data_IF_281594416766
#
_entry.id   IF_281594416766
#
_cell.length_a   1.000
_cell.length_b   1.000
_cell.length_c   1.000
_cell.angle_alpha   90.00
_cell.angle_beta   90.00
_cell.angle_gamma   90.00
#
_symmetry.space_group_name_H-M   'P 1'
#
loop_
_entity.id
_entity.type
_entity.pdbx_description
1 polymer ?
#
# COMPACT_ATOMS: atom_id res chain seq x y z
N UNK A 1 -1.21 24.34 -29.02
CA UNK A 1 -1.68 24.09 -28.05
C UNK A 1 -1.60 22.57 -27.61
N UNK A 2 -0.69 22.01 -26.67
CA UNK A 2 -1.06 20.54 -26.80
C UNK A 2 -0.87 20.20 -25.47
N UNK A 3 -0.87 21.31 -24.48
CA UNK A 3 -0.28 21.50 -23.43
C UNK A 3 -1.79 20.29 -22.20
N UNK A 4 -2.47 20.70 -22.66
CA UNK A 4 -3.84 20.15 -22.24
C UNK A 4 -4.02 18.52 -21.37
N UNK A 5 -3.51 17.93 -22.96
CA UNK A 5 -3.84 16.50 -22.83
C UNK A 5 -2.98 15.60 -21.99
N UNK A 6 -0.88 16.62 -21.92
CA UNK A 6 -0.25 15.83 -21.07
C UNK A 6 -0.60 16.54 -19.37
N UNK A 7 -0.97 17.74 -19.02
CA UNK A 7 -1.66 18.03 -17.53
C UNK A 7 -2.20 17.30 -17.32
N UNK A 8 -3.31 16.89 -17.89
CA UNK A 8 -4.27 15.47 -17.95
C UNK A 8 -3.77 14.08 -17.42
N UNK A 9 -2.56 13.57 -17.88
CA UNK A 9 -2.05 12.70 -17.97
C UNK A 9 -1.30 12.96 -16.45
N UNK A 10 -0.47 13.96 -16.50
CA UNK A 10 0.29 14.08 -15.36
C UNK A 10 -0.30 14.19 -14.15
N UNK A 11 -1.83 14.84 -14.07
CA UNK A 11 -2.53 14.98 -12.83
C UNK A 11 -3.40 13.48 -12.27
N UNK A 12 -3.29 12.81 -13.25
CA UNK A 12 -3.69 11.09 -13.20
C UNK A 12 -3.02 10.42 -12.37
N UNK A 13 -1.69 10.46 -13.15
CA UNK A 13 -0.68 9.97 -12.65
C UNK A 13 0.06 10.13 -11.28
N UNK A 14 -0.46 11.66 -10.88
CA UNK A 14 0.30 11.84 -9.24
C UNK A 14 -0.86 11.39 -8.12
N UNK A 15 -2.33 11.54 -8.90
CA UNK A 15 -2.63 10.84 -7.74
C UNK A 15 -3.14 9.39 -8.07
N UNK A 16 -2.66 8.62 -8.94
CA UNK A 16 -2.48 6.87 -8.68
C UNK A 16 -1.17 6.81 -7.74
N UNK A 17 -0.32 7.85 -7.81
CA UNK A 17 0.93 7.33 -6.98
C UNK A 17 1.04 7.73 -5.73
N UNK A 18 0.18 9.02 -5.88
CA UNK A 18 -0.57 9.23 -3.92
C UNK A 18 -0.97 7.93 -3.28
N UNK A 19 -1.96 7.46 -4.10
CA UNK A 19 -2.66 6.54 -3.61
C UNK A 19 -1.90 5.23 -3.58
N UNK A 20 -0.83 4.59 -4.04
CA UNK A 20 -0.82 3.72 -4.20
C UNK A 20 0.80 4.26 -2.87
N UNK A 21 1.35 4.89 -2.63
CA UNK A 21 2.32 5.69 -1.82
C UNK A 21 1.17 5.05 -0.28
N UNK A 22 -0.16 5.55 -0.27
CA UNK A 22 -1.09 5.36 1.10
C UNK A 22 -1.52 4.20 1.24
N UNK A 23 -1.47 3.62 0.74
CA UNK A 23 -1.98 2.16 0.41
C UNK A 23 -1.04 1.21 0.85
N UNK A 24 0.73 1.54 0.39
CA UNK A 24 1.72 0.76 0.50
C UNK A 24 2.23 1.44 2.49
N UNK A 25 2.02 2.42 2.49
CA UNK A 25 2.45 2.98 4.25
C UNK A 25 1.11 2.34 5.12
N UNK A 26 0.02 1.86 4.82
CA UNK A 26 -1.06 1.43 5.59
C UNK A 26 -0.79 -0.09 5.55
N UNK A 27 -0.11 -0.57 4.48
CA UNK A 27 0.37 -2.24 4.52
C UNK A 27 1.30 -2.23 5.87
N UNK A 28 2.38 -1.01 5.22
CA UNK A 28 3.39 -1.59 5.90
C UNK A 28 3.52 -1.40 7.80
N UNK A 29 2.49 -0.36 8.21
CA UNK A 29 1.97 -0.02 9.41
C UNK A 29 1.44 -1.55 9.90
N UNK A 30 0.62 -2.21 9.03
CA UNK A 30 -0.45 -3.25 9.48
C UNK A 30 0.78 -4.82 9.36
N UNK A 31 1.85 -4.58 9.32
CA UNK A 31 3.24 -5.42 9.20
C UNK A 31 3.96 -5.33 9.94
N UNK A 32 4.04 -4.08 10.33
CA UNK A 32 4.70 -3.39 11.71
C UNK A 32 4.02 -3.24 13.39
N UNK A 33 2.60 -3.90 13.00
CA UNK A 33 1.56 -3.79 14.18
C UNK A 33 1.78 -5.46 13.79
N UNK A 34 1.77 -6.70 13.10
CA UNK A 34 2.08 -7.94 13.42
C UNK A 34 3.16 -8.22 13.40
N UNK A 35 4.52 -7.45 13.83
CA UNK A 35 5.81 -8.00 14.15
C UNK A 35 5.23 -7.78 16.30
N UNK A 36 4.71 -6.03 16.22
CA UNK A 36 4.76 -6.09 17.79
C UNK A 36 3.90 -6.83 18.30
N UNK A 37 2.97 -7.26 18.15
CA UNK A 37 1.96 -7.74 18.76
C UNK A 37 2.87 -8.86 19.67
N UNK A 38 3.16 -9.93 19.03
CA UNK A 38 4.27 -11.07 19.83
C UNK A 38 4.95 -10.70 20.83
N UNK A 39 5.46 -9.49 20.67
CA UNK A 39 6.38 -8.67 21.77
C UNK A 39 5.71 -7.94 22.28
N UNK A 40 4.51 -7.98 22.56
CA UNK A 40 3.43 -7.01 23.43
C UNK A 40 2.57 -8.05 24.40
N UNK A 41 1.88 -9.17 23.87
CA UNK A 41 1.02 -10.39 23.61
C UNK A 41 1.79 -11.61 23.78
N UNK A 42 1.21 -12.47 24.49
CA UNK A 42 1.45 -13.60 24.78
C UNK A 42 1.32 -14.40 23.42
N UNK A 43 2.49 -15.58 22.65
CA UNK A 43 2.16 -16.12 21.73
C UNK A 43 1.00 -17.23 21.39
N UNK A 44 0.36 -17.33 22.70
CA UNK A 44 -1.18 -18.03 22.68
C UNK A 44 -1.84 -17.43 21.40
N UNK A 45 -1.86 -16.20 20.44
CA UNK A 45 -2.65 -15.70 19.57
C UNK A 45 -2.09 -15.75 17.99
N UNK A 46 -0.73 -16.45 18.15
CA UNK A 46 -0.06 -16.41 16.75
C UNK A 46 -0.97 -16.82 15.32
N UNK A 47 -2.19 -17.06 15.44
CA UNK A 47 -2.96 -17.00 14.16
C UNK A 47 -3.24 -15.64 13.88
N UNK A 48 -3.64 -14.43 15.14
CA UNK A 48 -3.82 -13.48 14.93
C UNK A 48 -3.18 -12.77 14.09
N UNK A 49 -1.55 -12.74 14.67
CA UNK A 49 -0.52 -11.79 14.22
C UNK A 49 0.18 -12.62 12.53
N UNK A 50 -0.67 -13.50 12.41
CA UNK A 50 -0.21 -14.17 10.88
C UNK A 50 -1.03 -13.07 10.32
N UNK A 51 -2.16 -13.22 10.73
CA UNK A 51 -3.43 -12.29 10.06
C UNK A 51 -3.11 -11.22 9.35
N UNK A 52 -2.66 -10.47 10.69
CA UNK A 52 -2.30 -9.28 10.33
C UNK A 52 -0.89 -8.63 9.65
N UNK A 53 -0.13 -9.58 9.59
CA UNK A 53 0.96 -9.87 8.53
C UNK A 53 0.37 -10.26 7.06
N UNK A 54 -0.41 -10.95 6.98
CA UNK A 54 -0.84 -11.26 5.75
C UNK A 54 -1.57 -10.30 4.94
N UNK A 55 -2.66 -9.73 6.24
CA UNK A 55 -3.26 -8.35 5.50
C UNK A 55 -2.50 -7.41 5.13
N UNK A 56 -1.52 -6.58 5.64
CA UNK A 56 -0.87 -5.98 5.34
C UNK A 56 0.35 -6.62 4.17
N UNK A 57 0.43 -7.59 3.67
CA UNK A 57 1.40 -8.20 3.22
C UNK A 57 0.42 -7.88 1.43
N UNK A 58 -1.00 -8.48 1.74
CA UNK A 58 -1.73 -7.98 0.55
C UNK A 58 -2.27 -6.18 0.36
N UNK A 59 -2.59 -5.21 1.23
CA UNK A 59 -2.65 -4.32 1.35
C UNK A 59 -0.55 -3.48 0.46
N UNK A 60 -0.03 -4.35 0.97
CA UNK A 60 1.22 -3.82 0.11
C UNK A 60 1.41 -4.29 -1.18
N UNK A 61 1.19 -5.30 -1.14
CA UNK A 61 0.52 -6.06 -2.79
C UNK A 61 -0.42 -5.04 -3.35
N UNK A 62 -1.20 -5.09 -3.07
CA UNK A 62 -2.42 -3.51 -3.65
C UNK A 62 -1.71 -2.74 -4.30
N UNK A 63 -0.84 -1.80 -3.64
CA UNK A 63 -0.16 -0.80 -3.68
C UNK A 63 0.72 -0.83 -5.34
N UNK A 64 1.60 -1.92 -5.40
CA UNK A 64 1.72 -1.99 -6.80
C UNK A 64 1.67 -2.43 -7.69
N UNK A 65 -0.17 -3.11 -7.42
CA UNK A 65 -1.11 -2.90 -8.00
C UNK A 65 -1.85 -2.11 -8.65
N UNK A 66 -1.84 -1.18 -7.96
CA UNK A 66 -2.21 0.40 -8.03
C UNK A 66 -1.46 1.47 -9.22
N UNK A 67 -0.07 0.97 -8.76
CA UNK A 67 1.09 1.62 -9.81
C UNK A 67 0.93 0.96 -11.11
N UNK A 68 0.62 -0.04 -11.20
CA UNK A 68 0.06 -0.54 -12.96
C UNK A 68 -0.83 0.21 -13.64
N UNK A 69 -1.53 1.27 -13.30
CA UNK A 69 -2.28 2.09 -13.51
C UNK A 69 -1.93 3.52 -14.17
N UNK A 70 -0.41 3.48 -13.72
CA UNK A 70 0.26 4.87 -14.41
C UNK A 70 0.23 4.63 -15.86
N UNK A 71 0.30 5.49 -16.72
CA UNK A 71 0.60 5.37 -17.62
C UNK A 71 1.55 6.34 -17.94
N UNK A 72 2.84 5.54 -18.77
CA UNK A 72 4.02 6.17 -18.95
C UNK A 72 3.45 8.10 -20.52
N UNK A 73 4.07 8.53 -20.08
CA UNK A 73 4.55 10.16 -20.45
C UNK A 73 4.62 9.68 -22.61
#
# INVERSE_FOLDING_TARGET
MTGSARDALATFNERVKLLATSVNTIGLGLIGVAVVRPLTESFSNAGDTIWWLLAGLAMHGLSHYVLRYMRKE
#
